data_IF_091990457993
#
_entry.id   IF_091990457993
#
_cell.length_a   1.000
_cell.length_b   1.000
_cell.length_c   1.000
_cell.angle_alpha   90.00
_cell.angle_beta   90.00
_cell.angle_gamma   90.00
#
_symmetry.space_group_name_H-M   'P 1'
#
loop_
_entity.id
_entity.type
_entity.pdbx_description
1 polymer ?
#
# COMPACT_ATOMS: atom_id res chain seq x y z
N UNK A 1 -20.85 7.76 -6.38
CA UNK A 1 -20.35 6.04 -6.24
C UNK A 1 -19.22 6.16 -6.12
N UNK A 2 -17.84 5.44 -5.30
CA UNK A 2 -16.78 5.73 -5.92
C UNK A 2 -16.40 3.82 -6.47
N UNK A 3 -16.71 4.48 -7.77
CA UNK A 3 -16.16 2.54 -8.82
C UNK A 3 -15.15 1.39 -7.64
N UNK A 4 -15.72 0.08 -8.40
CA UNK A 4 -14.94 -0.71 -7.53
C UNK A 4 -13.64 -0.32 -7.85
N UNK A 5 -12.10 -0.50 -7.29
CA UNK A 5 -11.04 -0.72 -7.30
C UNK A 5 -10.83 -1.66 -8.00
N UNK A 6 -10.03 -1.34 -9.29
CA UNK A 6 -9.39 -2.90 -9.74
C UNK A 6 -7.77 -3.29 -9.49
N UNK A 7 -7.53 -4.43 -9.26
CA UNK A 7 -6.00 -5.24 -8.77
C UNK A 7 -5.35 -4.51 -9.61
N UNK A 8 -5.23 -4.22 -11.14
CA UNK A 8 -3.91 -3.46 -11.81
C UNK A 8 -3.89 -1.71 -10.76
N UNK A 9 -5.00 -0.95 -10.72
CA UNK A 9 -4.88 0.36 -10.28
C UNK A 9 -4.21 -0.26 -8.63
N UNK A 10 -4.75 -0.96 -7.96
CA UNK A 10 -3.79 -1.29 -6.50
C UNK A 10 -2.59 -1.62 -6.66
N UNK A 11 -2.06 -1.93 -8.05
CA UNK A 11 -0.35 -2.62 -7.50
C UNK A 11 0.00 -1.73 -8.42
N UNK A 12 -0.57 -0.46 -9.33
CA UNK A 12 0.19 0.66 -9.70
C UNK A 12 0.46 1.55 -8.48
N UNK A 13 -0.66 2.09 -7.58
CA UNK A 13 -0.63 3.07 -6.33
C UNK A 13 -0.05 2.33 -5.82
N UNK A 14 0.58 1.17 -4.99
CA UNK A 14 1.30 0.60 -4.18
C UNK A 14 3.07 1.16 -4.66
N UNK A 15 2.84 0.52 -5.98
CA UNK A 15 4.43 1.01 -6.82
C UNK A 15 4.73 2.64 -6.61
N UNK A 16 4.15 3.28 -7.16
CA UNK A 16 4.01 4.84 -6.88
C UNK A 16 4.14 4.72 -5.14
N UNK A 17 3.41 4.64 -4.31
CA UNK A 17 3.84 5.07 -3.00
C UNK A 17 5.33 4.72 -2.42
N UNK A 18 5.61 3.32 -3.03
CA UNK A 18 6.89 2.87 -2.49
C UNK A 18 7.85 3.58 -3.25
N UNK A 19 8.05 3.65 -4.32
CA UNK A 19 8.53 4.85 -4.68
C UNK A 19 8.68 5.90 -4.74
N UNK A 20 7.96 7.14 -4.23
CA UNK A 20 7.57 7.91 -3.48
C UNK A 20 7.95 8.57 -2.52
N UNK A 21 7.64 7.23 -1.77
CA UNK A 21 8.11 7.24 -0.54
C UNK A 21 9.82 7.43 0.08
N UNK A 22 9.82 6.19 -0.86
CA UNK A 22 11.67 6.22 -0.37
C UNK A 22 12.77 7.34 -1.57
N UNK A 23 11.37 8.33 -2.12
CA UNK A 23 12.34 9.48 -3.02
C UNK A 23 12.21 10.74 -1.80
N UNK A 24 11.47 10.37 -1.07
CA UNK A 24 10.91 11.54 0.04
C UNK A 24 12.45 12.25 0.54
N UNK A 25 12.40 13.94 0.92
CA UNK A 25 13.55 14.63 1.74
C UNK A 25 13.30 13.61 3.35
N UNK A 26 12.02 12.99 3.05
CA UNK A 26 12.31 12.22 4.24
C UNK A 26 11.16 10.85 4.30
N UNK A 27 12.25 9.99 3.90
CA UNK A 27 11.91 8.54 3.16
C UNK A 27 11.40 7.83 4.73
N UNK A 28 10.32 7.64 3.55
CA UNK A 28 9.82 6.17 4.61
C UNK A 28 9.77 4.44 3.63
N UNK A 29 10.39 3.64 4.53
CA UNK A 29 10.80 2.08 4.11
C UNK A 29 9.97 1.29 4.20
N UNK A 30 9.23 1.19 2.85
CA UNK A 30 8.13 0.12 2.93
C UNK A 30 8.22 -0.70 1.89
N UNK A 31 8.31 -2.35 2.64
CA UNK A 31 8.14 -3.73 1.50
C UNK A 31 6.88 -4.02 0.91
N UNK A 32 6.59 -4.78 0.11
CA UNK A 32 5.75 -4.97 -0.89
C UNK A 32 5.16 -6.76 -0.17
N UNK A 33 4.12 -6.82 -0.22
CA UNK A 33 3.12 -8.70 -0.70
C UNK A 33 2.94 -8.17 -2.14
N UNK A 34 2.99 -9.49 -2.69
CA UNK A 34 2.06 -9.96 -3.51
C UNK A 34 1.00 -10.61 -3.17
N UNK A 35 -0.47 -9.91 -3.38
CA UNK A 35 -1.68 -10.94 -2.77
C UNK A 35 -2.30 -11.29 -4.45
N UNK A 36 -2.19 -12.70 -4.39
CA UNK A 36 -2.94 -13.55 -5.81
C UNK A 36 -4.29 -12.86 -5.98
N UNK A 37 -4.85 -13.32 -7.20
CA UNK A 37 -6.46 -12.54 -7.24
C UNK A 37 -7.31 -13.23 -6.09
N UNK A 38 -7.38 -14.75 -5.94
CA UNK A 38 -8.45 -15.37 -5.47
C UNK A 38 -8.42 -14.99 -3.67
N UNK A 39 -7.11 -15.04 -3.38
CA UNK A 39 -7.25 -14.47 -1.83
C UNK A 39 -7.32 -12.90 -1.92
N UNK A 40 -7.05 -12.14 -2.63
CA UNK A 40 -7.54 -10.78 -2.81
C UNK A 40 -8.90 -10.19 -2.48
N UNK A 41 -9.43 -11.09 -3.90
CA UNK A 41 -10.46 -11.00 -3.90
C UNK A 41 -11.71 -11.65 -2.99
N UNK A 42 -11.39 -12.98 -1.93
CA UNK A 42 -11.70 -13.05 -0.71
C UNK A 42 -11.77 -11.88 0.15
N UNK A 43 -11.39 -11.33 -0.08
CA UNK A 43 -10.92 -10.50 1.50
C UNK A 43 -11.31 -8.98 1.03
N UNK A 44 -11.47 -8.79 -0.10
CA UNK A 44 -11.89 -7.22 -0.39
C UNK A 44 -13.23 -7.84 -2.08
N UNK A 45 -14.49 -7.99 -1.62
CA UNK A 45 -15.11 -8.69 -2.71
C UNK A 45 -15.85 -7.66 -3.18
N UNK A 46 -15.28 -6.48 -3.74
CA UNK A 46 -15.86 -4.79 -3.94
C UNK A 46 -14.81 -4.53 -4.90
N UNK A 47 -13.42 -5.49 -4.89
CA UNK A 47 -12.10 -5.28 -6.23
C UNK A 47 -12.67 -5.76 -7.62
N UNK A 48 -12.93 -5.38 -8.82
CA UNK A 48 -12.80 -5.76 -9.85
C UNK A 48 -10.90 -6.62 -10.51
N UNK A 49 -11.22 -7.72 -10.63
CA UNK A 49 -9.88 -8.57 -10.34
C UNK A 49 -10.03 -8.95 -12.04
N UNK A 50 -8.94 -7.50 -12.91
CA UNK A 50 -9.06 -7.09 -14.00
C UNK A 50 -7.13 -7.70 -14.08
N UNK A 51 -6.39 -8.40 -13.27
CA UNK A 51 -5.16 -9.29 -13.58
C UNK A 51 -5.03 -10.24 -12.36
N UNK A 52 -4.02 -10.68 -12.62
CA UNK A 52 -3.58 -12.12 -11.65
C UNK A 52 -3.56 -12.16 -10.03
N UNK A 53 -2.72 -10.82 -9.51
CA UNK A 53 -2.86 -10.12 -8.37
C UNK A 53 -2.68 -8.63 -8.29
N UNK A 54 -2.30 -8.39 -7.51
CA UNK A 54 -1.40 -6.95 -6.97
C UNK A 54 -0.62 -7.06 -6.08
N UNK A 55 0.54 -5.87 -6.08
CA UNK A 55 1.48 -5.55 -4.79
C UNK A 55 0.48 -5.06 -3.61
N UNK A 56 0.81 -5.37 -2.40
CA UNK A 56 0.18 -4.31 -1.70
C UNK A 56 1.32 -3.92 -0.78
N UNK A 57 0.76 -3.04 0.05
CA UNK A 57 2.13 -2.03 0.74
C UNK A 57 2.26 -2.78 1.94
N UNK A 58 2.99 -3.04 2.79
CA UNK A 58 3.70 -3.86 3.79
C UNK A 58 4.92 -2.67 4.61
N UNK A 59 4.73 -2.65 6.21
CA UNK A 59 5.47 -2.37 6.82
C UNK A 59 6.04 -2.82 7.74
N UNK A 60 7.91 -3.45 8.07
CA UNK A 60 7.93 -4.81 9.30
C UNK A 60 8.70 -3.51 9.62
N UNK A 61 8.19 -3.40 11.52
CA UNK A 61 8.71 -2.89 13.01
C UNK A 61 8.89 -4.30 13.37
N UNK A 62 10.43 -4.30 13.59
CA UNK A 62 10.70 -5.42 14.19
C UNK A 62 11.61 -5.15 15.71
N UNK A 63 11.86 -3.69 15.94
CA UNK A 63 11.77 -3.13 17.28
C UNK A 63 10.90 -2.78 17.77
N UNK A 64 10.29 -3.06 19.15
CA UNK A 64 9.39 -2.70 19.99
C UNK A 64 9.64 -1.32 20.35
N UNK A 65 10.93 -0.61 19.88
CA UNK A 65 10.87 1.21 20.58
C UNK A 65 10.35 1.58 19.08
N UNK A 66 9.77 1.04 18.18
CA UNK A 66 9.29 1.14 16.46
C UNK A 66 7.88 1.60 16.73
N UNK A 67 7.42 1.21 17.78
CA UNK A 67 5.87 0.83 18.64
C UNK A 67 5.26 2.55 18.25
N UNK A 68 5.91 3.46 19.01
CA UNK A 68 5.66 4.82 19.41
C UNK A 68 5.95 5.76 17.79
N UNK A 69 6.57 4.99 16.93
CA UNK A 69 6.62 5.43 15.64
C UNK A 69 5.31 5.42 14.35
N UNK A 70 4.37 4.58 15.20
CA UNK A 70 3.86 3.98 14.15
C UNK A 70 2.55 4.92 13.85
N UNK A 71 2.23 5.92 14.24
CA UNK A 71 1.34 6.71 13.87
C UNK A 71 2.12 7.77 12.97
N UNK A 72 3.12 8.33 13.85
CA UNK A 72 3.99 8.85 12.61
C UNK A 72 4.39 8.30 11.05
N UNK A 73 4.41 6.94 10.87
CA UNK A 73 4.62 6.81 9.60
C UNK A 73 3.45 6.49 9.05
N UNK A 74 2.67 5.90 9.67
CA UNK A 74 0.75 5.46 9.22
C UNK A 74 0.51 7.23 8.21
N UNK A 75 0.79 8.61 8.85
CA UNK A 75 0.98 9.52 8.58
C UNK A 75 1.20 9.96 7.35
N UNK A 76 2.55 9.47 7.71
CA UNK A 76 3.44 9.64 6.00
C UNK A 76 2.94 9.14 4.78
N UNK A 77 2.57 7.73 5.41
CA UNK A 77 1.84 7.24 4.09
C UNK A 77 0.87 7.59 3.65
N UNK A 78 0.08 7.93 4.64
CA UNK A 78 -1.39 9.13 3.89
C UNK A 78 -0.95 9.80 3.38
N UNK A 79 0.10 10.43 4.00
CA UNK A 79 0.31 12.04 2.94
C UNK A 79 1.02 11.44 1.47
N UNK A 80 1.39 10.48 1.19
CA UNK A 80 1.58 10.10 -0.31
C UNK A 80 0.67 9.56 -0.69
N UNK A 81 0.04 9.19 -0.32
CA UNK A 81 -1.98 8.43 -1.30
C UNK A 81 -2.74 10.30 -1.32
N UNK A 82 -2.80 11.11 -0.46
CA UNK A 82 -3.70 12.20 -0.95
C UNK A 82 -3.09 13.03 -1.96
N UNK A 83 -4.20 13.26 -3.06
CA UNK A 83 -4.06 14.59 -4.24
C UNK A 83 -3.50 15.80 -2.86
N UNK A 84 -2.42 16.42 -3.76
CA UNK A 84 -2.13 17.94 -3.20
C UNK A 84 -3.19 18.57 -4.02
#
# INVERSE_FOLDING_TARGET
MVEPATLTAVDAASARVLADGMASADPVFLSTLKAGREAFTARHPKITADADGARVLRSVLMKPESEEHVELLHDRVERLVRPH
#
